data_IF_701028385667
#
_entry.id   IF_701028385667
#
_cell.length_a   1.000
_cell.length_b   1.000
_cell.length_c   1.000
_cell.angle_alpha   90.00
_cell.angle_beta   90.00
_cell.angle_gamma   90.00
#
_symmetry.space_group_name_H-M   'P 1'
#
loop_
_entity.id
_entity.type
_entity.pdbx_description
1 polymer ?
#
# COMPACT_ATOMS: atom_id res chain seq x y z
N UNK A 1 -6.17 17.08 14.44
CA UNK A 1 -5.98 16.81 12.89
C UNK A 1 -6.42 15.26 13.35
N UNK A 2 -6.86 14.53 12.67
CA UNK A 2 -6.57 12.66 12.91
C UNK A 2 -5.97 12.64 11.18
N UNK A 3 -4.96 12.21 10.67
CA UNK A 3 -4.72 12.33 9.30
C UNK A 3 -5.06 10.43 8.75
N UNK A 4 -5.59 10.40 7.46
CA UNK A 4 -6.60 9.85 6.88
C UNK A 4 -5.24 9.13 6.69
N UNK A 5 -5.57 7.38 6.79
CA UNK A 5 -4.32 6.37 6.91
C UNK A 5 -4.76 5.57 5.41
N UNK A 6 -3.65 5.52 4.82
CA UNK A 6 -3.45 5.18 3.35
C UNK A 6 -2.66 4.16 3.40
N UNK A 7 -2.81 3.31 2.71
CA UNK A 7 -2.46 1.25 2.51
C UNK A 7 -1.82 1.12 1.02
N UNK A 8 -0.75 1.40 0.99
CA UNK A 8 -0.23 0.80 -0.25
C UNK A 8 0.04 -0.44 -0.32
N UNK A 9 -0.25 -1.52 -0.98
CA UNK A 9 -0.09 -2.82 -1.73
C UNK A 9 0.40 -2.64 -3.05
N UNK A 10 1.76 -3.71 -2.34
CA UNK A 10 2.42 -4.76 -4.02
C UNK A 10 2.33 -5.10 -4.53
N UNK A 11 1.45 -5.71 -5.88
CA UNK A 11 1.15 -6.72 -6.58
C UNK A 11 2.22 -7.08 -7.73
N UNK A 12 1.86 -8.21 -7.66
CA UNK A 12 2.07 -8.47 -9.01
C UNK A 12 1.93 -7.82 -10.37
N UNK A 13 0.61 -7.65 -10.48
CA UNK A 13 0.23 -6.40 -11.65
C UNK A 13 0.69 -5.08 -11.51
N UNK A 14 0.77 -4.74 -10.18
CA UNK A 14 0.70 -3.12 -10.12
C UNK A 14 1.03 -2.51 -8.55
N UNK A 15 0.78 -1.36 -8.47
CA UNK A 15 0.37 -1.02 -7.46
C UNK A 15 -0.85 -0.52 -6.97
N UNK A 16 -1.35 -0.41 -5.61
CA UNK A 16 -2.48 -0.36 -5.31
C UNK A 16 -2.67 0.28 -4.32
N UNK A 17 -3.38 1.43 -4.30
CA UNK A 17 -3.48 2.82 -2.94
C UNK A 17 -4.57 2.54 -2.52
N UNK A 18 -4.71 2.47 -0.85
CA UNK A 18 -6.16 2.33 -0.35
C UNK A 18 -6.56 3.53 0.53
N UNK A 19 -7.44 3.91 0.88
CA UNK A 19 -7.72 4.68 1.82
C UNK A 19 -8.50 3.61 2.79
N UNK A 20 -8.39 3.66 4.21
CA UNK A 20 -8.53 3.15 5.13
C UNK A 20 -9.50 4.47 6.54
N UNK A 21 -10.83 3.81 5.34
CA UNK A 21 -11.84 4.77 6.04
C UNK A 21 -12.44 4.40 7.85
N UNK A 22 -12.28 5.22 8.79
CA UNK A 22 -12.88 4.63 10.15
C UNK A 22 -11.32 3.82 10.91
N UNK A 23 -10.75 3.63 10.02
CA UNK A 23 -9.07 3.20 10.79
C UNK A 23 -7.84 5.02 10.97
N UNK A 24 -7.91 4.94 12.28
CA UNK A 24 -6.80 6.40 12.89
C UNK A 24 -5.99 6.01 12.99
N UNK A 25 -5.64 4.70 13.92
CA UNK A 25 -4.50 4.31 14.38
C UNK A 25 -4.10 3.31 13.84
N UNK A 26 -2.95 2.58 13.94
CA UNK A 26 -2.40 1.25 13.51
C UNK A 26 -1.65 1.16 15.17
N UNK A 27 -2.12 0.08 15.66
CA UNK A 27 -1.28 -0.47 17.21
C UNK A 27 -0.35 -0.97 16.84
N UNK A 28 1.29 -0.69 16.43
CA UNK A 28 2.44 -1.14 16.19
C UNK A 28 2.53 -2.75 16.97
N UNK A 29 2.00 -2.70 18.05
CA UNK A 29 2.23 -3.56 19.22
C UNK A 29 0.87 -5.11 18.99
N UNK A 30 -0.49 -4.50 17.99
CA UNK A 30 -1.31 -5.73 17.84
C UNK A 30 -1.63 -5.71 16.43
N UNK A 31 -0.45 -6.28 15.76
CA UNK A 31 -0.66 -6.93 14.72
C UNK A 31 -1.68 -7.84 14.69
N UNK A 32 -2.96 -7.44 14.36
CA UNK A 32 -4.37 -8.08 13.94
C UNK A 32 -3.98 -8.51 12.14
N UNK A 33 -4.35 -9.35 11.90
CA UNK A 33 -3.90 -9.87 10.91
C UNK A 33 -4.92 -9.13 9.89
N UNK A 34 -4.34 -8.60 8.79
CA UNK A 34 -5.24 -7.67 7.87
C UNK A 34 -6.78 -8.59 7.05
N UNK A 35 -6.47 -9.77 7.26
CA UNK A 35 -7.98 -10.61 7.06
C UNK A 35 -8.81 -10.39 7.67
N UNK A 36 -8.90 -9.94 9.06
CA UNK A 36 -9.75 -9.22 9.88
C UNK A 36 -10.62 -8.09 9.62
N UNK A 37 -9.85 -7.37 8.56
CA UNK A 37 -10.81 -5.84 8.22
C UNK A 37 -10.83 -6.44 6.52
N UNK A 38 -9.99 -7.34 5.76
CA UNK A 38 -10.47 -7.93 4.34
C UNK A 38 -12.10 -8.24 4.60
N UNK A 39 -11.92 -9.46 5.57
CA UNK A 39 -13.46 -10.49 5.26
C UNK A 39 -14.73 -9.43 6.07
N UNK A 40 -14.53 -8.18 6.64
CA UNK A 40 -15.83 -7.36 6.70
C UNK A 40 -17.01 -6.96 5.79
N UNK A 41 -17.87 -6.84 6.40
CA UNK A 41 -19.20 -6.48 4.95
C UNK A 41 -18.99 -5.26 4.73
N UNK A 42 -18.31 -4.30 5.88
CA UNK A 42 -18.37 -2.82 5.74
C UNK A 42 -17.16 -2.84 5.57
N UNK A 43 -16.39 -3.53 4.14
CA UNK A 43 -14.58 -3.34 4.59
C UNK A 43 -14.53 -1.97 4.13
N UNK A 44 -13.11 -1.54 5.42
CA UNK A 44 -13.14 -0.21 5.41
C UNK A 44 -11.91 0.34 4.36
N UNK A 45 -11.45 -0.36 3.50
CA UNK A 45 -10.70 0.08 2.16
C UNK A 45 -11.11 0.47 0.82
N UNK A 46 -10.35 1.71 0.85
CA UNK A 46 -11.77 2.60 -0.59
C UNK A 46 -10.35 2.25 -1.36
N UNK A 47 -10.30 1.83 -2.72
CA UNK A 47 -9.22 1.93 -3.74
C UNK A 47 -9.51 3.22 -4.07
N UNK A 48 -8.17 3.95 -4.11
CA UNK A 48 -8.05 5.41 -4.72
C UNK A 48 -7.04 5.47 -5.78
N UNK A 49 -6.34 4.84 -5.82
CA UNK A 49 -5.82 4.63 -7.12
C UNK A 49 -5.19 3.10 -7.48
N UNK A 50 -4.96 2.74 -8.70
CA UNK A 50 -4.13 1.78 -9.25
C UNK A 50 -3.49 1.70 -10.23
N UNK A 51 -1.79 1.79 -10.43
CA UNK A 51 -1.11 2.13 -11.22
C UNK A 51 -0.46 0.48 -11.63
N UNK A 52 -1.14 -0.06 -12.83
CA UNK A 52 -0.46 -1.43 -13.18
C UNK A 52 1.00 -1.26 -14.30
N UNK A 53 1.37 -2.14 -13.81
CA UNK A 53 2.87 -2.77 -14.77
C UNK A 53 2.67 -2.74 -16.09
N UNK A 54 3.79 -1.86 -17.22
CA UNK A 54 3.45 -1.93 -18.30
C UNK A 54 3.70 -3.10 -19.13
N UNK A 55 4.39 -3.75 -18.18
CA UNK A 55 4.40 -5.32 -19.37
C UNK A 55 5.49 -6.29 -18.01
N UNK A 56 5.56 -7.81 -18.13
CA UNK A 56 5.92 -8.46 -17.61
C UNK A 56 7.09 -8.21 -16.70
N UNK A 57 8.37 -7.67 -18.10
CA UNK A 57 9.29 -7.06 -17.56
C UNK A 57 9.22 -5.86 -16.53
N UNK A 58 8.84 -5.23 -16.74
CA UNK A 58 8.37 -3.88 -15.95
C UNK A 58 8.14 -4.38 -14.58
N UNK A 59 6.92 -5.43 -14.31
CA UNK A 59 7.08 -6.29 -13.25
C UNK A 59 8.04 -6.96 -12.92
N UNK A 60 8.96 -7.36 -13.31
CA UNK A 60 9.82 -7.93 -12.47
C UNK A 60 10.79 -7.09 -12.29
N UNK A 61 11.22 -6.36 -12.85
CA UNK A 61 12.09 -4.93 -12.63
C UNK A 61 11.08 -4.31 -11.13
N UNK A 62 10.15 -3.89 -11.03
CA UNK A 62 9.81 -3.26 -10.16
C UNK A 62 9.52 -4.45 -8.43
N UNK A 63 9.37 -5.36 -8.70
CA UNK A 63 9.36 -6.53 -8.07
C UNK A 63 11.17 -6.88 -7.26
N UNK A 64 12.12 -6.59 -8.32
CA UNK A 64 13.47 -6.76 -8.05
C UNK A 64 13.81 -5.72 -6.84
N UNK A 65 13.23 -4.23 -7.25
CA UNK A 65 13.79 -3.31 -6.38
C UNK A 65 12.69 -3.39 -4.80
N UNK A 66 11.50 -3.83 -5.08
CA UNK A 66 10.73 -3.74 -3.79
C UNK A 66 11.52 -5.05 -2.71
N UNK A 67 11.92 -5.55 -2.99
CA UNK A 67 13.00 -6.84 -2.62
C UNK A 67 14.00 -6.46 -1.78
N UNK A 68 14.72 -5.68 -2.94
CA UNK A 68 16.07 -4.61 -2.61
C UNK A 68 16.10 -3.56 -1.59
N UNK A 69 14.71 -3.41 -1.35
CA UNK A 69 14.30 -1.95 -0.57
C UNK A 69 14.75 -0.76 -1.31
N UNK A 70 14.87 -0.98 -2.69
CA UNK A 70 15.16 0.22 -3.48
C UNK A 70 14.12 0.94 -3.87
N UNK A 71 14.07 2.05 -4.10
CA UNK A 71 13.12 2.87 -4.54
C UNK A 71 13.58 3.28 -5.90
N UNK A 72 12.72 2.66 -7.04
CA UNK A 72 13.02 3.34 -8.49
C UNK A 72 12.91 4.73 -8.26
N UNK A 73 13.31 5.39 -8.76
CA UNK A 73 12.56 7.11 -9.50
C UNK A 73 12.73 7.21 -10.64
N UNK A 74 11.14 7.19 -11.17
CA UNK A 74 10.95 7.36 -12.14
C UNK A 74 9.06 7.19 -12.53
N UNK A 75 8.52 7.01 -11.22
CA UNK A 75 7.15 6.76 -10.83
C UNK A 75 7.14 7.22 -9.11
N UNK A 76 5.73 7.98 -9.41
CA UNK A 76 5.73 8.56 -8.21
C UNK A 76 5.50 7.52 -6.91
N UNK A 77 6.62 7.53 -6.23
CA UNK A 77 6.09 6.28 -4.78
C UNK A 77 6.85 7.21 -3.82
N UNK A 78 5.56 8.03 -3.12
CA UNK A 78 5.77 8.58 -1.54
C UNK A 78 5.06 7.47 -0.72
N UNK A 79 6.70 7.28 -0.64
CA UNK A 79 6.43 6.48 1.11
C UNK A 79 6.52 8.12 1.98
N UNK A 80 4.92 8.31 2.46
CA UNK A 80 5.11 9.25 3.38
C UNK A 80 5.83 8.27 4.88
N UNK A 81 6.73 7.83 5.36
CA UNK A 81 7.44 8.13 6.18
C UNK A 81 7.82 9.71 7.15
N UNK A 82 6.42 9.24 8.05
CA UNK A 82 6.69 10.39 9.08
C UNK A 82 8.16 10.19 10.30
N UNK A 83 9.13 11.25 9.70
CA UNK A 83 10.08 11.31 10.63
C UNK A 83 9.73 12.15 11.44
N UNK A 84 9.68 11.77 12.79
CA UNK A 84 9.34 12.35 14.45
C UNK A 84 9.68 14.27 13.91
#
# INVERSE_FOLDING_TARGET
EVLPLHFLVECATGYALFLARGIHDIDKQKYQPAEEYINRSDTPFELKCYLPFSSPDDALLQMNAISNSKLISGQGLIVISHTN
#
